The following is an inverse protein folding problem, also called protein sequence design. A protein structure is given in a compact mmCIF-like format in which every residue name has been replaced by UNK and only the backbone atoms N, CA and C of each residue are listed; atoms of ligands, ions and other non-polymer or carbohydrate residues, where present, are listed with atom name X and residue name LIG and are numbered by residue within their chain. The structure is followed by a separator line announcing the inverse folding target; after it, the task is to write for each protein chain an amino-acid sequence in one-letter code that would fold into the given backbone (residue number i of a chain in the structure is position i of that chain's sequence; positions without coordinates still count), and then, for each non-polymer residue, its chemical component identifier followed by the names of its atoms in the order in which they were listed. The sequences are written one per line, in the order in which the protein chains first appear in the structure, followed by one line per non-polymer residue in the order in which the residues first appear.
data_IF_713169072322
#
_entry.id   IF_713169072322
#
_cell.length_a   1.000
_cell.length_b   1.000
_cell.length_c   1.000
_cell.angle_alpha   90.00
_cell.angle_beta   90.00
_cell.angle_gamma   90.00
#
_symmetry.space_group_name_H-M   'P 1'
#
loop_
_entity.id
_entity.type
_entity.pdbx_description
1 polymer ?
#
# COMPACT_ATOMS: atom_id res chain seq x y z
N UNK A 1 29.56 11.07 -52.42
CA UNK A 1 29.27 9.19 -51.80
C UNK A 1 29.16 9.74 -50.56
N UNK A 2 28.18 10.27 -50.08
CA UNK A 2 27.87 10.00 -48.55
C UNK A 2 26.68 8.97 -48.46
N UNK A 3 27.85 7.81 -47.45
CA UNK A 3 27.15 6.91 -46.46
C UNK A 3 26.78 7.51 -45.19
N UNK A 4 24.81 7.70 -44.97
CA UNK A 4 24.23 7.47 -44.43
C UNK A 4 24.38 6.03 -43.38
N UNK A 5 25.07 6.01 -42.59
CA UNK A 5 24.76 5.14 -41.93
C UNK A 5 23.70 5.47 -40.80
N UNK A 6 22.29 4.48 -41.36
CA UNK A 6 21.34 5.08 -40.34
C UNK A 6 21.42 3.47 -39.38
N UNK A 7 21.42 4.35 -38.40
CA UNK A 7 21.22 3.49 -36.77
C UNK A 7 19.67 2.84 -37.17
N UNK A 8 20.08 1.43 -37.18
CA UNK A 8 18.53 0.25 -36.94
C UNK A 8 18.65 0.51 -35.65
N UNK A 9 17.15 1.35 -35.03
CA UNK A 9 16.83 0.98 -34.21
C UNK A 9 15.88 -0.30 -33.93
N UNK A 10 16.07 -1.30 -33.79
CA UNK A 10 15.64 -2.62 -33.41
C UNK A 10 14.22 -1.94 -32.55
N UNK A 11 13.10 -1.72 -33.68
CA UNK A 11 11.49 -2.03 -33.15
C UNK A 11 11.87 -3.46 -32.66
N UNK A 12 12.03 -3.99 -31.51
CA UNK A 12 11.38 -5.04 -30.71
C UNK A 12 10.12 -4.98 -30.83
N UNK A 13 9.23 -5.78 -31.91
CA UNK A 13 7.89 -6.60 -32.10
C UNK A 13 7.24 -6.65 -30.82
N UNK A 14 6.06 -5.90 -30.60
CA UNK A 14 5.28 -6.07 -29.68
C UNK A 14 4.64 -7.86 -29.77
N UNK A 15 4.78 -7.74 -27.91
CA UNK A 15 4.78 -9.33 -27.35
C UNK A 15 3.27 -9.13 -27.22
N UNK A 16 3.04 -10.26 -28.48
CA UNK A 16 1.39 -10.85 -28.45
C UNK A 16 1.09 -11.48 -26.94
N UNK A 17 -0.22 -10.85 -26.63
CA UNK A 17 -0.93 -10.91 -25.06
C UNK A 17 -1.57 -12.22 -24.86
N UNK A 18 -1.53 -12.76 -26.20
CA UNK A 18 -2.17 -14.57 -26.05
C UNK A 18 -1.50 -15.16 -25.46
N UNK A 19 -1.99 -15.93 -24.03
CA UNK A 19 -1.12 -16.82 -23.31
C UNK A 19 -0.02 -16.83 -22.98
N UNK A 20 0.19 -15.21 -22.23
CA UNK A 20 1.32 -14.62 -21.79
C UNK A 20 1.13 -14.88 -20.12
N UNK A 21 1.61 -15.65 -19.61
CA UNK A 21 1.89 -15.54 -18.29
C UNK A 21 3.08 -15.27 -17.15
N UNK A 22 2.80 -14.21 -16.89
CA UNK A 22 4.40 -13.73 -15.85
C UNK A 22 3.85 -13.52 -14.24
N UNK A 23 4.94 -14.21 -14.00
CA UNK A 23 4.99 -14.32 -12.64
C UNK A 23 6.72 -13.99 -11.86
N UNK A 24 6.13 -13.92 -10.48
CA UNK A 24 7.31 -12.68 -9.66
C UNK A 24 7.20 -13.10 -8.45
N UNK A 25 8.14 -13.42 -7.69
CA UNK A 25 8.06 -13.93 -6.11
C UNK A 25 8.91 -13.51 -5.40
N UNK A 26 9.05 -13.50 -3.63
CA UNK A 26 10.18 -13.78 -3.11
C UNK A 26 10.20 -15.03 -2.44
N UNK A 27 11.35 -15.70 -2.06
CA UNK A 27 11.23 -16.70 -1.53
C UNK A 27 12.35 -16.75 -0.51
N UNK A 28 12.27 -17.18 0.91
CA UNK A 28 13.17 -17.19 1.76
C UNK A 28 13.73 -18.06 2.44
N UNK A 29 14.52 -18.17 3.07
CA UNK A 29 14.97 -19.78 3.77
C UNK A 29 14.39 -19.23 5.19
N UNK A 30 14.93 -20.52 6.33
CA UNK A 30 14.67 -20.22 7.50
C UNK A 30 12.98 -19.33 7.80
N UNK A 31 12.22 -19.90 7.14
CA UNK A 31 10.47 -19.96 7.19
C UNK A 31 10.87 -18.30 7.45
N UNK A 32 11.59 -17.39 6.73
CA UNK A 32 11.04 -15.75 6.68
C UNK A 32 9.64 -15.25 5.68
N UNK A 33 9.15 -16.87 5.07
CA UNK A 33 7.85 -16.52 4.61
C UNK A 33 8.14 -16.16 3.03
N UNK A 34 7.28 -15.23 2.33
CA UNK A 34 7.26 -14.80 1.30
C UNK A 34 6.02 -14.80 0.36
N UNK A 35 6.78 -14.89 -1.48
CA UNK A 35 5.31 -14.45 -1.78
C UNK A 35 5.11 -14.65 -3.46
N UNK A 36 4.21 -14.51 -3.88
CA UNK A 36 3.92 -14.66 -5.32
C UNK A 36 2.70 -14.24 -6.36
N UNK A 37 3.29 -13.33 -6.93
CA UNK A 37 2.61 -12.64 -7.76
C UNK A 37 2.09 -13.32 -9.40
N UNK A 38 0.94 -13.51 -9.50
CA UNK A 38 0.66 -14.00 -11.06
C UNK A 38 -0.04 -13.38 -11.80
N UNK A 39 0.26 -12.44 -13.08
CA UNK A 39 -0.36 -11.82 -13.90
C UNK A 39 -0.60 -12.08 -15.57
N UNK A 40 -1.99 -11.92 -15.71
CA UNK A 40 -2.41 -12.53 -17.23
C UNK A 40 -3.15 -11.08 -17.78
N UNK A 41 -3.47 -11.22 -19.18
CA UNK A 41 -4.52 -9.87 -19.53
C UNK A 41 -5.49 -9.53 -19.18
N UNK A 42 -6.08 -10.69 -17.80
CA UNK A 42 -7.16 -10.74 -17.64
C UNK A 42 -7.22 -10.11 -15.91
N UNK A 43 -6.04 -11.14 -15.01
CA UNK A 43 -6.12 -11.27 -13.47
C UNK A 43 -4.80 -10.70 -13.30
N UNK A 44 -4.46 -10.07 -11.78
CA UNK A 44 -3.70 -10.40 -10.98
C UNK A 44 -4.19 -11.11 -9.86
N UNK A 45 -3.04 -11.62 -9.27
CA UNK A 45 -3.04 -12.49 -7.91
C UNK A 45 -1.76 -12.59 -7.38
N UNK A 46 -2.47 -11.84 -6.26
CA UNK A 46 -0.73 -11.91 -4.99
C UNK A 46 -1.45 -13.18 -4.08
N UNK A 47 -0.55 -14.18 -4.14
CA UNK A 47 -0.50 -15.08 -2.59
C UNK A 47 1.19 -15.00 -1.65
N UNK A 48 0.48 -14.63 -0.06
CA UNK A 48 1.91 -14.56 1.15
C UNK A 48 1.91 -15.56 1.32
N UNK A 49 2.59 -16.03 1.97
CA UNK A 49 2.76 -16.66 2.91
C UNK A 49 3.77 -16.75 4.27
N UNK A 50 3.27 -16.88 5.22
CA UNK A 50 3.72 -16.85 6.83
C UNK A 50 4.79 -17.53 7.15
N UNK A 51 6.02 -16.94 7.57
CA UNK A 51 6.87 -17.70 8.48
C UNK A 51 6.41 -19.37 8.71
N UNK A 52 7.06 -20.33 8.11
CA UNK A 52 6.75 -21.61 8.72
C UNK A 52 5.18 -22.02 8.94
N UNK A 53 4.44 -21.43 8.25
CA UNK A 53 2.99 -22.08 8.73
C UNK A 53 2.61 -22.50 6.89
N UNK A 54 1.61 -22.07 7.16
CA UNK A 54 0.36 -23.08 5.68
C UNK A 54 -0.68 -21.77 5.66
N UNK A 55 -0.44 -20.99 6.29
CA UNK A 55 -1.19 -19.73 6.23
C UNK A 55 -0.58 -18.86 5.44
N UNK A 56 -1.85 -18.44 4.08
CA UNK A 56 -1.76 -18.24 3.13
C UNK A 56 -2.89 -16.81 3.23
N UNK A 57 -2.08 -15.90 2.61
CA UNK A 57 -3.22 -14.87 2.11
C UNK A 57 -2.88 -14.69 0.50
N UNK A 58 -3.97 -15.13 0.17
CA UNK A 58 -4.41 -14.75 -1.93
C UNK A 58 -5.66 -13.62 -1.98
N UNK A 59 -4.88 -13.39 -2.55
CA UNK A 59 -6.11 -11.59 -3.59
C UNK A 59 -6.24 -12.13 -4.57
N UNK A 60 -7.15 -11.73 -5.58
CA UNK A 60 -6.94 -11.34 -7.01
C UNK A 60 -7.89 -9.91 -7.27
N UNK A 61 -7.49 -9.66 -8.30
CA UNK A 61 -7.95 -8.34 -8.78
C UNK A 61 -7.86 -8.34 -10.64
N UNK A 62 -9.15 -7.57 -10.91
CA UNK A 62 -8.79 -7.60 -12.30
C UNK A 62 -7.64 -6.41 -12.97
N UNK A 63 -6.61 -7.30 -13.74
CA UNK A 63 -5.83 -6.35 -14.18
C UNK A 63 -6.24 -5.00 -15.20
N UNK A 64 -5.52 -3.74 -14.63
CA UNK A 64 -5.38 -2.79 -15.24
C UNK A 64 -4.97 -2.51 -16.80
N UNK A 65 -5.43 -2.54 -18.17
CA UNK A 65 -5.47 -2.48 -18.98
C UNK A 65 -4.29 -1.79 -19.63
N UNK A 66 -3.87 -0.36 -18.96
CA UNK A 66 -2.39 0.23 -19.06
C UNK A 66 -1.88 -0.36 -18.57
N UNK A 67 -1.86 -0.88 -17.47
CA UNK A 67 -0.83 -1.83 -17.14
C UNK A 67 -0.21 -3.06 -17.53
N UNK A 68 -1.32 -3.94 -17.86
CA UNK A 68 -0.94 -4.97 -18.67
C UNK A 68 -0.01 -4.39 -20.06
N UNK A 69 -0.79 -3.72 -20.87
CA UNK A 69 -0.43 -3.10 -22.02
C UNK A 69 1.17 -2.55 -21.96
N UNK A 70 1.49 -1.38 -20.14
CA UNK A 70 2.64 -1.04 -20.23
C UNK A 70 3.99 -2.57 -20.12
N UNK A 71 3.37 -3.60 -19.29
CA UNK A 71 3.95 -4.25 -18.85
C UNK A 71 4.46 -5.08 -20.16
N UNK A 72 3.70 -5.40 -21.14
CA UNK A 72 4.04 -6.42 -22.08
C UNK A 72 4.73 -5.29 -23.08
N UNK A 73 4.52 -4.42 -23.23
CA UNK A 73 5.39 -3.37 -24.08
C UNK A 73 6.66 -3.50 -23.72
N UNK A 74 7.25 -3.41 -22.43
CA UNK A 74 8.31 -3.57 -21.80
C UNK A 74 9.25 -4.77 -21.60
N UNK A 75 8.27 -5.61 -22.05
CA UNK A 75 8.88 -7.18 -22.08
C UNK A 75 9.42 -7.65 -23.75
N UNK A 76 11.21 -7.78 -23.29
CA UNK A 76 11.93 -8.39 -24.86
C UNK A 76 12.19 -9.70 -24.56
N UNK A 77 11.28 -10.28 -24.69
CA UNK A 77 10.99 -12.09 -24.28
C UNK A 77 12.70 -13.02 -24.73
N UNK A 78 12.59 -12.78 -25.91
CA UNK A 78 14.46 -13.04 -26.42
C UNK A 78 15.37 -12.85 -25.29
N UNK A 79 15.81 -11.37 -24.94
CA UNK A 79 16.58 -11.18 -24.50
C UNK A 79 16.26 -11.39 -22.82
N UNK A 80 14.93 -11.68 -22.63
CA UNK A 80 14.82 -12.35 -20.62
C UNK A 80 15.23 -13.49 -21.33
N UNK A 81 14.87 -14.68 -21.82
CA UNK A 81 15.52 -16.23 -22.61
C UNK A 81 16.71 -16.27 -22.48
N UNK A 82 17.29 -15.11 -22.13
CA UNK A 82 19.24 -15.02 -22.42
C UNK A 82 19.36 -14.75 -20.76
N UNK A 83 18.63 -14.71 -19.98
CA UNK A 83 18.79 -14.11 -18.58
C UNK A 83 19.40 -16.00 -18.01
N UNK A 84 20.45 -16.45 -17.51
CA UNK A 84 20.33 -17.14 -16.68
C UNK A 84 20.36 -16.94 -15.02
N UNK A 85 19.92 -16.04 -14.56
CA UNK A 85 20.32 -15.66 -13.04
C UNK A 85 19.86 -17.17 -12.35
N UNK A 86 20.63 -18.27 -11.43
CA UNK A 86 20.06 -18.82 -10.56
C UNK A 86 20.87 -19.18 -9.38
N UNK A 87 20.48 -17.98 -8.87
CA UNK A 87 21.38 -17.84 -7.12
C UNK A 87 20.23 -18.66 -6.45
N UNK A 88 20.71 -19.19 -5.13
CA UNK A 88 20.56 -19.66 -3.96
C UNK A 88 21.17 -19.18 -2.58
N UNK A 89 20.37 -18.00 -2.68
CA UNK A 89 20.66 -17.33 -1.25
C UNK A 89 20.05 -17.92 -0.46
N UNK A 90 18.49 -18.27 -0.76
CA UNK A 90 17.62 -19.38 0.23
C UNK A 90 18.71 -20.18 0.47
N UNK A 91 19.70 -20.77 0.26
CA UNK A 91 20.08 -22.11 0.39
C UNK A 91 21.05 -22.00 1.69
N UNK A 92 21.56 -20.55 2.11
CA UNK A 92 22.54 -19.50 3.09
C UNK A 92 21.81 -18.88 3.64
N UNK A 93 20.46 -18.63 4.10
CA UNK A 93 19.14 -18.38 4.63
C UNK A 93 19.31 -17.01 4.36
N UNK A 94 19.53 -17.11 2.98
CA UNK A 94 19.00 -15.41 2.51
C UNK A 94 17.48 -15.62 1.84
N UNK A 95 16.80 -14.43 1.00
CA UNK A 95 15.90 -14.64 0.27
C UNK A 95 16.55 -14.63 -1.51
N UNK A 96 15.82 -15.80 -2.26
CA UNK A 96 15.86 -15.16 -3.69
C UNK A 96 14.43 -14.33 -4.24
N UNK A 97 14.59 -13.40 -5.42
CA UNK A 97 13.43 -12.96 -5.60
C UNK A 97 13.46 -13.74 -7.30
N UNK A 98 12.56 -14.24 -7.71
CA UNK A 98 12.46 -14.77 -9.00
C UNK A 98 11.44 -14.28 -9.69
N UNK A 99 11.58 -14.41 -11.35
CA UNK A 99 10.83 -13.56 -12.09
C UNK A 99 10.19 -14.96 -13.33
N UNK A 100 9.63 -15.55 -13.40
CA UNK A 100 8.97 -16.57 -14.40
C UNK A 100 7.73 -16.20 -15.65
N UNK A 101 8.50 -16.35 -16.90
CA UNK A 101 7.64 -15.75 -18.00
C UNK A 101 7.27 -17.08 -18.87
N UNK A 102 6.05 -17.59 -18.63
CA UNK A 102 5.31 -19.01 -19.40
C UNK A 102 4.33 -17.97 -20.44
N UNK A 103 4.80 -18.72 -22.06
CA UNK A 103 4.10 -17.94 -23.47
C UNK A 103 3.89 -19.14 -23.60
N UNK A 104 3.07 -19.80 -24.69
CA UNK A 104 3.19 -20.91 -25.52
C UNK A 104 3.59 -22.26 -24.84
N UNK A 105 4.54 -22.74 -25.22
CA UNK A 105 5.20 -23.64 -24.98
C UNK A 105 6.55 -23.23 -24.23
N UNK A 106 7.00 -21.68 -24.50
CA UNK A 106 7.78 -21.19 -23.74
C UNK A 106 7.93 -21.04 -21.87
N UNK A 107 8.73 -21.62 -21.16
CA UNK A 107 8.76 -21.74 -19.96
C UNK A 107 10.21 -20.89 -19.57
N UNK A 108 10.56 -20.09 -18.51
CA UNK A 108 11.99 -19.42 -18.50
C UNK A 108 11.54 -18.95 -16.76
N UNK A 109 12.45 -19.16 -16.08
CA UNK A 109 12.89 -18.79 -14.72
C UNK A 109 13.79 -18.42 -14.60
N UNK A 110 14.43 -17.27 -14.08
CA UNK A 110 15.22 -16.52 -13.23
C UNK A 110 15.17 -16.70 -11.90
N UNK A 111 16.03 -16.73 -11.17
CA UNK A 111 15.56 -16.30 -9.26
C UNK A 111 17.23 -15.43 -9.19
N UNK A 112 17.22 -14.60 -8.69
CA UNK A 112 18.58 -13.80 -8.20
C UNK A 112 18.34 -12.72 -6.61
N UNK A 113 19.59 -12.64 -6.32
CA UNK A 113 19.27 -12.15 -4.48
C UNK A 113 19.30 -10.46 -4.80
N UNK A 114 19.65 -9.58 -5.45
CA UNK A 114 20.58 -8.46 -5.33
C UNK A 114 20.27 -7.75 -6.76
N UNK A 115 20.74 -6.73 -6.85
CA UNK A 115 20.43 -5.66 -8.34
C UNK A 115 21.07 -6.42 -9.20
N UNK A 116 20.39 -7.09 -10.40
CA UNK A 116 20.68 -7.89 -11.47
C UNK A 116 20.42 -6.75 -12.48
N UNK A 117 21.40 -6.98 -13.79
CA UNK A 117 21.18 -6.09 -14.78
C UNK A 117 20.15 -6.93 -15.74
N UNK A 118 18.86 -6.61 -15.83
CA UNK A 118 17.87 -7.25 -17.13
C UNK A 118 18.27 -6.41 -18.00
N UNK A 119 18.91 -5.71 -18.26
CA UNK A 119 19.52 -5.13 -19.77
C UNK A 119 18.29 -4.47 -20.56
N UNK A 120 17.52 -5.00 -21.83
CA UNK A 120 16.68 -4.64 -22.46
C UNK A 120 15.44 -4.65 -21.26
N UNK A 121 15.41 -5.74 -20.26
CA UNK A 121 14.58 -5.98 -19.59
C UNK A 121 14.60 -5.28 -18.48
N UNK A 122 15.21 -4.35 -17.95
CA UNK A 122 15.34 -3.35 -16.72
C UNK A 122 14.03 -2.36 -16.63
N UNK A 123 13.24 -2.05 -17.64
CA UNK A 123 11.76 -1.42 -17.95
C UNK A 123 10.80 -2.55 -17.04
N UNK A 124 10.76 -3.81 -17.87
CA UNK A 124 10.03 -4.75 -17.67
C UNK A 124 9.97 -4.72 -16.08
N UNK A 125 11.04 -5.41 -15.82
CA UNK A 125 11.57 -5.08 -14.18
C UNK A 125 10.98 -4.06 -12.90
N UNK A 126 11.12 -3.05 -13.44
CA UNK A 126 10.65 -1.87 -13.03
C UNK A 126 8.94 -1.74 -12.66
N UNK A 127 8.68 -1.88 -13.78
CA UNK A 127 6.86 -2.05 -14.03
C UNK A 127 6.89 -3.14 -13.26
N UNK A 128 6.97 -4.27 -13.73
CA UNK A 128 6.72 -5.47 -13.04
C UNK A 128 7.11 -5.23 -10.61
N UNK A 129 7.57 -5.06 -10.49
CA UNK A 129 7.96 -4.05 -9.32
C UNK A 129 6.81 -3.36 -8.87
N UNK A 130 6.44 -2.42 -9.34
CA UNK A 130 4.91 -1.82 -9.27
C UNK A 130 3.61 -2.25 -9.14
N UNK A 131 3.74 -3.38 -10.29
CA UNK A 131 2.42 -4.13 -10.10
C UNK A 131 2.61 -4.90 -8.73
N UNK A 132 3.76 -5.61 -8.31
CA UNK A 132 3.43 -6.24 -7.31
C UNK A 132 3.38 -5.74 -5.59
N UNK A 133 3.72 -4.04 -5.74
CA UNK A 133 3.65 -3.19 -4.59
C UNK A 133 1.95 -2.58 -4.15
N UNK A 134 1.52 -2.18 -6.26
CA UNK A 134 -0.20 -2.29 -6.13
C UNK A 134 -1.00 -3.53 -5.43
N UNK A 135 -0.71 -4.30 -5.53
CA UNK A 135 -0.87 -5.32 -5.35
C UNK A 135 -1.15 -5.95 -3.43
N UNK A 136 -0.20 -5.26 -3.71
CA UNK A 136 0.16 -5.29 -1.68
C UNK A 136 -0.72 -4.34 -1.15
N UNK A 137 -1.05 -3.09 -1.59
CA UNK A 137 -1.51 -1.74 -1.22
C UNK A 137 -3.18 -2.38 -1.19
N UNK A 138 -3.15 -3.23 -2.16
CA UNK A 138 -5.05 -3.65 -2.04
C UNK A 138 -5.19 -4.45 -1.05
N UNK A 139 -4.00 -5.35 -0.29
CA UNK A 139 -4.22 -6.24 0.97
C UNK A 139 -4.98 -4.87 1.96
N UNK A 140 -4.25 -3.97 2.07
CA UNK A 140 -4.09 -2.75 3.13
C UNK A 140 -6.05 -3.16 3.38
N UNK A 141 -6.40 -2.80 3.88
CA UNK A 141 -7.86 -2.87 4.21
C UNK A 141 -7.57 -2.11 5.53
N UNK A 142 -8.84 -1.12 5.62
CA UNK A 142 -8.96 -0.63 7.16
C UNK A 142 -10.08 -1.49 7.67
N UNK A 143 -10.66 -2.65 7.28
CA UNK A 143 -11.96 -2.75 8.18
C UNK A 143 -11.35 -4.42 8.11
N UNK A 144 -11.39 -5.15 9.26
CA UNK A 144 -10.94 -6.14 9.50
C UNK A 144 -9.95 -6.84 9.09
N UNK A 145 -8.29 -6.04 9.00
CA UNK A 145 -7.19 -6.09 8.38
C UNK A 145 -6.71 -7.81 8.47
N UNK A 146 -6.54 -8.27 9.42
CA UNK A 146 -6.47 -9.78 10.04
C UNK A 146 -6.90 -11.06 9.19
N UNK A 147 -8.30 -10.45 8.60
CA UNK A 147 -8.83 -11.27 7.31
C UNK A 147 -7.88 -11.73 6.30
N UNK A 148 -7.29 -10.63 6.03
CA UNK A 148 -6.78 -10.47 4.48
C UNK A 148 -5.20 -10.58 4.43
N UNK A 149 -4.80 -10.34 5.85
CA UNK A 149 -3.30 -9.87 6.29
C UNK A 149 -3.19 -11.56 7.15
N UNK A 150 -2.76 -12.53 7.40
CA UNK A 150 -2.37 -13.60 7.88
C UNK A 150 -0.74 -13.56 8.83
N UNK A 151 -0.06 -12.52 7.98
CA UNK A 151 0.74 -12.15 9.24
C UNK A 151 0.36 -11.53 10.38
N UNK A 152 -0.55 -10.28 10.20
CA UNK A 152 -1.23 -9.64 11.30
C UNK A 152 -2.14 -10.45 12.18
N UNK A 153 -3.08 -11.33 11.56
CA UNK A 153 -3.51 -12.38 12.34
C UNK A 153 -2.93 -13.05 13.54
N UNK A 154 -1.92 -13.74 13.07
CA UNK A 154 -0.89 -14.22 13.77
C UNK A 154 -0.80 -13.61 14.66
N UNK A 155 0.22 -12.17 14.39
CA UNK A 155 0.95 -11.45 15.56
C UNK A 155 -0.37 -11.40 16.30
N UNK A 156 -2.09 -11.00 16.26
CA UNK A 156 -2.98 -10.62 17.04
C UNK A 156 -2.96 -11.97 17.85
N UNK A 157 -3.78 -12.98 17.49
CA UNK A 157 -3.40 -14.21 18.21
C UNK A 157 -2.67 -14.43 19.13
N UNK A 158 -1.14 -14.38 18.92
CA UNK A 158 -0.21 -14.18 20.40
C UNK A 158 -0.72 -13.37 21.03
N UNK A 159 -1.03 -12.53 21.22
CA UNK A 159 -1.50 -11.28 22.27
C UNK A 159 -2.77 -11.71 22.82
N UNK A 160 -3.84 -11.85 22.13
CA UNK A 160 -4.95 -12.38 22.85
C UNK A 160 -4.72 -13.45 23.30
N UNK A 161 -3.97 -14.27 22.87
CA UNK A 161 -4.17 -15.55 23.77
C UNK A 161 -3.17 -15.40 25.65
N UNK A 162 -2.23 -14.71 25.44
CA UNK A 162 -2.20 -14.06 26.50
C UNK A 162 -2.48 -12.82 27.05
N UNK A 163 -3.71 -12.50 27.02
CA UNK A 163 -5.23 -11.52 27.45
C UNK A 163 -4.58 -10.33 27.56
N UNK A 164 -3.40 -9.76 26.35
CA UNK A 164 -3.24 -8.22 26.73
C UNK A 164 -4.08 -7.66 25.50
N UNK A 165 -4.73 -6.50 26.14
CA UNK A 165 -4.82 -5.87 25.20
C UNK A 165 -4.72 -4.68 23.99
N UNK A 166 -4.03 -5.95 23.11
CA UNK A 166 -3.44 -5.05 22.16
C UNK A 166 -4.76 -4.68 21.07
N UNK A 167 -3.76 -3.53 20.08
CA UNK A 167 -4.53 -2.70 18.83
C UNK A 167 -3.70 -3.17 17.83
N UNK A 168 -4.39 -2.86 17.07
CA UNK A 168 -3.89 -2.49 15.49
C UNK A 168 -4.75 -1.25 14.70
N UNK A 169 -4.19 0.03 14.28
CA UNK A 169 -4.33 0.67 13.55
C UNK A 169 -3.75 1.14 12.32
N UNK A 170 -4.78 1.44 11.33
CA UNK A 170 -4.09 1.75 10.01
C UNK A 170 -3.65 3.28 10.08
N UNK A 171 -2.43 3.72 9.29
CA UNK A 171 -1.88 5.06 9.12
C UNK A 171 -1.53 5.15 7.74
N UNK A 172 -1.27 5.92 7.23
CA UNK A 172 -0.28 7.05 5.57
C UNK A 172 0.63 7.27 6.25
N UNK A 173 1.87 7.05 6.44
CA UNK A 173 3.35 7.43 6.91
C UNK A 173 3.79 7.44 5.29
N UNK A 174 4.83 8.11 5.02
CA UNK A 174 5.07 8.45 3.58
C UNK A 174 4.81 8.42 2.82
N UNK A 175 3.64 8.65 2.22
CA UNK A 175 2.25 8.42 1.18
C UNK A 175 2.26 7.09 0.94
N UNK A 176 2.63 5.81 2.10
CA UNK A 176 2.35 4.60 1.90
C UNK A 176 1.32 4.33 3.06
N UNK A 177 0.20 2.78 3.04
CA UNK A 177 -0.75 2.17 3.99
C UNK A 177 0.27 1.58 5.06
N UNK A 178 0.25 1.86 6.32
CA UNK A 178 0.97 1.02 7.42
C UNK A 178 0.07 0.98 8.25
N UNK A 179 0.54 -0.37 8.95
CA UNK A 179 -0.55 -0.41 10.58
C UNK A 179 0.72 -0.05 11.65
N UNK A 180 0.14 0.06 12.53
CA UNK A 180 0.83 0.33 13.86
C UNK A 180 0.25 -0.63 14.95
N UNK A 181 1.47 -1.44 14.96
CA UNK A 181 0.40 -2.66 15.68
C UNK A 181 1.17 -2.53 17.08
N UNK A 182 0.31 -2.41 18.40
CA UNK A 182 0.21 -2.08 19.65
C UNK A 182 -0.12 -3.39 20.67
N UNK A 183 0.94 -4.52 20.63
CA UNK A 183 0.68 -5.84 21.35
C UNK A 183 -0.31 -5.87 22.99
N UNK A 184 0.18 -4.76 23.44
CA UNK A 184 -0.39 -4.29 24.86
C UNK A 184 -0.35 -2.76 25.07
N UNK A 185 -1.35 -2.17 24.92
CA UNK A 185 -1.89 -0.76 25.65
C UNK A 185 -1.69 -0.74 27.36
N UNK A 186 -0.92 0.68 27.72
CA UNK A 186 -0.72 0.28 28.52
C UNK A 186 0.56 -0.21 29.28
N UNK A 187 1.28 -1.20 28.53
CA UNK A 187 2.11 -2.01 29.20
C UNK A 187 3.77 -0.94 28.84
N UNK A 188 4.02 -1.14 29.59
CA UNK A 188 5.43 -0.13 30.02
C UNK A 188 6.66 -0.31 28.86
N UNK A 189 6.28 -1.97 29.08
CA UNK A 189 7.80 -2.79 28.89
C UNK A 189 7.45 -3.11 27.38
N UNK A 190 6.41 -3.33 26.97
CA UNK A 190 5.65 -3.68 25.55
C UNK A 190 5.90 -2.49 24.38
N UNK A 191 6.60 -2.54 23.53
CA UNK A 191 7.02 -1.81 22.04
C UNK A 191 5.76 -1.72 21.48
N UNK A 192 5.27 -0.68 20.61
CA UNK A 192 4.48 -0.97 19.40
C UNK A 192 5.70 -0.47 17.91
N UNK A 193 4.73 -1.52 16.74
CA UNK A 193 5.85 -1.44 15.66
C UNK A 193 4.70 -1.30 14.50
N UNK A 194 5.64 -0.36 13.73
CA UNK A 194 4.96 0.05 12.20
C UNK A 194 5.36 -1.25 11.43
N UNK A 195 4.40 -1.28 10.61
CA UNK A 195 4.16 -2.54 9.29
C UNK A 195 3.90 -2.27 8.32
N UNK A 196 4.90 -2.73 7.47
CA UNK A 196 4.05 -2.45 6.09
C UNK A 196 2.49 -3.07 5.86
N UNK A 197 2.45 -3.11 4.21
CA UNK A 197 1.11 -4.07 3.63
C UNK A 197 1.80 -5.41 4.00
N UNK A 198 3.22 -5.64 3.77
CA UNK A 198 3.65 -7.03 3.40
C UNK A 198 4.02 -7.43 4.59
N UNK A 199 4.33 -6.70 5.66
CA UNK A 199 3.80 -7.39 7.37
C UNK A 199 6.06 -7.24 7.21
N UNK A 200 6.48 -6.15 6.48
CA UNK A 200 7.75 -5.69 6.72
C UNK A 200 7.85 -4.54 8.19
N UNK A 201 8.86 -4.54 9.16
CA UNK A 201 8.97 -3.48 9.85
C UNK A 201 9.26 -2.51 9.49
N UNK A 202 8.64 -1.14 9.70
CA UNK A 202 9.10 0.28 9.05
C UNK A 202 9.91 0.60 10.06
N UNK A 203 9.12 0.98 11.11
CA UNK A 203 9.16 1.42 12.46
C UNK A 203 9.10 0.53 13.94
N UNK A 204 9.82 0.51 15.12
CA UNK A 204 9.54 0.16 16.37
C UNK A 204 9.99 1.54 16.96
N UNK A 205 8.76 1.88 18.26
CA UNK A 205 9.17 2.36 18.93
C UNK A 205 8.62 1.67 20.99
N UNK A 206 9.04 2.25 21.54
CA UNK A 206 9.10 2.15 22.55
C UNK A 206 9.68 0.39 23.44
N UNK A 207 8.84 0.01 24.70
CA UNK A 207 9.73 -1.06 25.39
C UNK A 207 10.80 -1.07 26.31
N UNK A 208 11.30 -2.05 26.94
CA UNK A 208 12.33 -1.92 27.94
C UNK A 208 13.98 -1.92 27.00
N UNK A 209 14.25 -0.79 26.98
CA UNK A 209 15.54 -0.19 26.11
C UNK A 209 14.87 0.22 25.16
N UNK A 210 13.55 0.08 24.32
CA UNK A 210 12.93 0.55 23.13
C UNK A 210 13.68 1.23 22.11
N UNK A 211 13.64 0.51 21.22
CA UNK A 211 14.14 1.48 19.97
C UNK A 211 13.34 2.50 19.56
N UNK A 212 13.20 3.16 18.90
CA UNK A 212 12.97 4.77 18.60
C UNK A 212 13.60 4.78 17.05
N UNK A 213 13.36 4.37 16.02
CA UNK A 213 13.87 4.33 14.54
C UNK A 213 13.01 5.55 13.90
N UNK A 214 11.76 5.69 14.26
CA UNK A 214 11.22 6.79 13.55
C UNK A 214 10.37 7.69 14.35
N UNK A 215 11.06 8.34 14.77
CA UNK A 215 10.86 9.52 15.67
C UNK A 215 9.57 10.71 15.38
N UNK A 216 9.65 10.96 14.18
CA UNK A 216 8.61 11.75 13.59
C UNK A 216 6.78 10.90 13.63
N UNK A 217 6.98 9.35 13.14
CA UNK A 217 6.18 8.82 13.28
C UNK A 217 5.00 9.46 13.59
N UNK A 218 4.63 9.58 15.20
CA UNK A 218 3.31 10.21 15.35
C UNK A 218 2.87 11.61 15.38
N UNK A 219 3.79 12.13 14.48
CA UNK A 219 3.65 13.69 13.99
C UNK A 219 3.12 13.34 13.00
N UNK A 220 3.90 12.81 11.44
CA UNK A 220 3.60 12.48 10.19
C UNK A 220 2.22 11.67 9.67
N UNK A 221 2.36 10.56 10.26
CA UNK A 221 1.30 9.48 10.63
C UNK A 221 -0.30 10.09 10.05
N UNK A 222 -1.03 10.07 9.14
CA UNK A 222 -2.44 10.38 8.99
C UNK A 222 -3.11 8.78 9.25
N UNK A 223 -4.06 8.96 10.47
CA UNK A 223 -5.13 7.78 10.84
C UNK A 223 -5.44 7.71 9.92
N UNK A 224 -6.32 6.17 9.34
CA UNK A 224 -7.17 6.15 8.03
C UNK A 224 -8.58 5.70 8.50
N UNK A 225 -8.64 4.67 9.56
CA UNK A 225 -9.83 4.14 10.08
C UNK A 225 -9.54 4.74 11.69
N UNK A 226 -10.73 5.83 11.88
CA UNK A 226 -11.47 6.08 13.09
C UNK A 226 -11.74 4.97 14.07
N UNK A 227 -11.39 5.14 15.24
CA UNK A 227 -11.86 4.14 16.61
C UNK A 227 -13.19 4.01 16.85
N UNK A 228 -13.81 4.98 16.58
CA UNK A 228 -15.53 5.24 16.69
C UNK A 228 -16.14 4.88 15.62
N UNK A 229 -17.10 4.03 15.52
CA UNK A 229 -18.26 3.06 14.74
C UNK A 229 -18.64 4.23 13.90
N UNK A 230 -18.67 5.36 13.53
CA UNK A 230 -19.37 6.66 13.00
C UNK A 230 -18.92 6.65 11.33
N UNK A 231 -17.84 6.27 11.13
CA UNK A 231 -17.65 5.92 9.38
C UNK A 231 -17.82 4.56 8.75
N UNK A 232 -18.33 3.54 9.70
CA UNK A 232 -18.34 2.42 9.38
C UNK A 232 -19.18 1.79 8.11
N UNK A 233 -20.04 2.60 7.65
CA UNK A 233 -21.20 2.07 7.35
C UNK A 233 -21.07 2.44 5.61
N UNK A 234 -20.29 3.19 5.02
CA UNK A 234 -20.63 3.38 3.68
C UNK A 234 -19.04 3.80 3.08
N UNK A 235 -17.98 3.00 3.17
CA UNK A 235 -16.43 2.86 2.49
C UNK A 235 -16.07 1.63 2.28
N UNK A 236 -17.21 0.75 1.96
CA UNK A 236 -16.87 -0.41 1.34
C UNK A 236 -17.60 -0.90 -0.71
N UNK A 237 -16.99 0.43 -1.05
CA UNK A 237 -18.12 -0.05 -2.36
C UNK A 237 -17.54 0.77 -3.41
N UNK A 238 -17.69 1.07 -4.41
CA UNK A 238 -18.15 2.52 -5.05
C UNK A 238 -19.48 2.97 -4.80
N UNK A 239 -19.16 4.13 -4.42
CA UNK A 239 -20.38 5.11 -3.43
C UNK A 239 -21.02 5.65 -4.65
N UNK A 240 -22.11 5.89 -4.48
CA UNK A 240 -22.91 6.87 -5.63
C UNK A 240 -22.83 8.48 -4.98
N UNK A 241 -22.58 9.68 -5.96
CA UNK A 241 -22.18 10.82 -5.61
C UNK A 241 -23.30 11.03 -4.99
N UNK A 242 -24.30 10.81 -5.28
CA UNK A 242 -25.77 11.27 -3.98
C UNK A 242 -24.94 10.93 -2.25
N UNK A 243 -24.45 9.54 -2.10
CA UNK A 243 -24.23 8.86 -0.78
C UNK A 243 -22.79 9.76 -0.26
N UNK A 244 -21.94 9.76 -1.19
CA UNK A 244 -20.50 10.89 -1.35
C UNK A 244 -20.83 12.24 -0.39
N UNK A 245 -21.85 13.03 -1.33
CA UNK A 245 -22.44 14.05 -1.09
C UNK A 245 -23.29 14.33 0.27
N UNK A 246 -23.76 13.13 0.54
CA UNK A 246 -24.38 13.08 1.82
C UNK A 246 -23.53 13.18 3.23
N UNK A 247 -22.83 12.24 2.89
CA UNK A 247 -21.66 11.92 3.96
C UNK A 247 -20.65 13.09 4.33
N UNK A 248 -19.89 13.54 2.87
CA UNK A 248 -19.33 14.91 2.99
C UNK A 248 -20.29 15.91 4.29
N UNK A 249 -21.51 16.07 3.72
CA UNK A 249 -22.74 17.27 4.45
C UNK A 249 -22.50 16.90 5.95
N UNK A 250 -22.91 15.85 6.31
CA UNK A 250 -22.71 15.41 7.23
C UNK A 250 -21.35 15.03 8.15
N UNK A 251 -20.20 15.68 7.58
CA UNK A 251 -19.17 15.48 8.13
C UNK A 251 -18.77 17.15 8.10
N UNK A 252 -19.03 17.57 7.37
CA UNK A 252 -19.03 19.51 7.30
C UNK A 252 -19.94 19.87 8.59
N UNK A 253 -21.22 19.52 8.63
CA UNK A 253 -21.90 19.75 10.06
C UNK A 253 -21.34 19.05 11.30
N UNK A 254 -20.37 18.13 11.69
CA UNK A 254 -20.17 17.67 12.43
C UNK A 254 -18.61 18.74 13.21
N UNK A 255 -17.83 19.09 12.17
CA UNK A 255 -16.56 19.83 12.28
C UNK A 255 -16.97 21.03 12.38
N UNK A 256 -18.24 21.92 11.81
CA UNK A 256 -19.35 23.24 12.33
C UNK A 256 -19.11 23.43 13.70
N UNK A 257 -20.06 22.29 13.91
CA UNK A 257 -20.44 21.88 15.30
C UNK A 257 -18.97 22.31 16.29
N UNK A 258 -18.46 21.18 16.08
CA UNK A 258 -16.73 21.23 17.19
C UNK A 258 -15.97 22.54 17.12
N UNK A 259 -16.10 22.97 15.81
CA UNK A 259 -15.53 24.63 15.84
C UNK A 259 -16.15 25.56 16.57
N UNK A 260 -17.95 25.69 16.42
CA UNK A 260 -18.63 26.55 16.90
C UNK A 260 -18.68 26.20 18.50
N UNK A 261 -17.86 25.36 19.02
CA UNK A 261 -18.24 24.24 20.98
C UNK A 261 -17.48 25.55 21.54
N UNK A 262 -16.37 26.65 20.88
CA UNK A 262 -15.90 27.42 21.71
C UNK A 262 -16.35 28.86 21.02
N UNK A 263 -16.21 30.21 22.32
CA UNK A 263 -16.73 31.64 21.39
C UNK A 263 -15.24 31.76 21.17
N UNK A 264 -15.62 32.38 20.00
CA UNK A 264 -14.19 33.09 19.15
C UNK A 264 -14.16 34.38 20.41
N UNK A 265 -13.39 34.42 21.14
CA UNK A 265 -13.09 35.51 22.07
C UNK A 265 -11.97 36.56 21.86
N UNK A 266 -11.17 35.70 21.17
CA UNK A 266 -9.32 36.04 20.92
C UNK A 266 -9.01 35.44 19.20
N UNK A 267 -8.88 35.72 18.69
CA UNK A 267 -8.43 35.79 17.31
C UNK A 267 -6.84 35.24 17.14
N UNK A 268 -6.28 35.86 18.20
CA UNK A 268 -4.53 34.70 18.65
C UNK A 268 -4.77 33.36 18.62
N UNK A 269 -5.89 32.56 19.37
CA UNK A 269 -5.95 31.20 19.85
C UNK A 269 -6.90 30.32 18.38
N UNK A 270 -7.02 30.78 17.51
CA UNK A 270 -7.68 30.22 16.63
C UNK A 270 -7.08 30.22 15.41
N UNK A 271 -7.29 29.04 14.64
CA UNK A 271 -6.44 28.71 13.41
C UNK A 271 -7.47 28.32 11.87
N UNK A 272 -6.95 27.84 11.25
CA UNK A 272 -7.68 28.10 9.98
C UNK A 272 -7.18 26.71 9.41
N UNK A 273 -8.45 25.50 9.44
CA UNK A 273 -7.76 24.52 8.42
C UNK A 273 -8.45 24.04 7.16
N UNK A 274 -7.60 24.28 5.84
CA UNK A 274 -7.89 24.33 4.64
C UNK A 274 -9.18 22.91 4.21
N UNK A 275 -10.54 22.65 4.01
CA UNK A 275 -11.09 21.85 3.36
C UNK A 275 -11.41 21.97 2.13
N UNK A 276 -10.79 20.52 1.32
CA UNK A 276 -11.34 20.14 -0.18
C UNK A 276 -9.60 21.04 -0.48
N UNK A 277 -9.85 20.51 -2.17
CA UNK A 277 -9.11 21.19 -3.13
C UNK A 277 -10.08 22.02 -4.73
N UNK A 278 -9.73 22.75 -5.06
CA UNK A 278 -10.55 23.65 -6.14
C UNK A 278 -9.46 22.45 -7.51
N UNK A 279 -10.48 22.43 -8.19
CA UNK A 279 -10.11 21.97 -9.94
C UNK A 279 -8.66 22.30 -10.23
N UNK A 280 -7.93 23.88 -10.00
CA UNK A 280 -6.77 24.72 -10.42
C UNK A 280 -6.28 24.67 -9.19
N UNK A 281 -6.31 24.04 -8.00
CA UNK A 281 -5.27 24.63 -6.43
C UNK A 281 -5.76 25.09 -6.02
N UNK A 282 -5.58 25.11 -4.52
CA UNK A 282 -6.03 25.98 -3.33
C UNK A 282 -7.11 25.13 -2.91
N UNK A 283 -7.33 25.48 -1.56
CA UNK A 283 -8.66 25.00 -0.77
C UNK A 283 -9.74 25.33 -1.33
N UNK A 284 -11.13 24.58 -1.06
CA UNK A 284 -12.41 24.73 -1.54
C UNK A 284 -13.23 25.83 -0.35
N UNK A 285 -12.93 25.24 0.37
CA UNK A 285 -13.61 26.23 1.64
C UNK A 285 -11.85 26.16 2.70
N UNK A 286 -12.55 27.01 3.99
CA UNK A 286 -11.39 26.52 4.95
C UNK A 286 -12.63 27.03 6.21
N UNK A 287 -12.25 25.89 7.40
CA UNK A 287 -12.92 26.11 8.80
C UNK A 287 -12.14 26.66 9.68
N UNK A 288 -12.51 27.71 10.57
CA UNK A 288 -11.78 28.12 12.04
C UNK A 288 -11.84 27.10 12.99
N UNK A 289 -10.72 26.94 13.75
CA UNK A 289 -11.23 26.65 14.92
C UNK A 289 -10.02 27.02 16.13
N UNK A 290 -10.63 26.46 17.56
CA UNK A 290 -9.61 26.86 18.45
C UNK A 290 -8.63 26.15 18.68
N UNK A 291 -7.19 26.77 18.82
CA UNK A 291 -6.06 25.94 19.25
C UNK A 291 -5.84 25.02 20.59
N UNK A 292 -7.20 25.57 21.43
CA UNK A 292 -7.48 25.21 22.97
C UNK A 292 -8.67 24.16 22.67
N UNK A 293 -9.14 23.48 21.37
CA UNK A 293 -9.78 22.57 20.82
C UNK A 293 -8.25 21.78 21.63
N UNK A 294 -8.82 19.92 21.77
CA UNK A 294 -8.02 18.92 22.00
C UNK A 294 -7.25 18.89 20.52
N UNK A 295 -6.79 19.60 19.99
CA UNK A 295 -6.29 19.88 18.73
C UNK A 295 -5.95 18.39 17.93
N UNK A 296 -5.39 17.27 18.53
CA UNK A 296 -5.25 16.42 18.00
C UNK A 296 -6.13 15.60 17.26
N UNK A 297 -7.37 15.39 18.57
CA UNK A 297 -8.89 15.21 18.34
C UNK A 297 -9.27 15.96 17.10
N UNK A 298 -9.34 17.37 16.97
CA UNK A 298 -9.89 17.99 15.87
C UNK A 298 -9.14 17.98 14.47
N UNK A 299 -8.06 17.76 15.00
CA UNK A 299 -7.15 17.50 13.21
C UNK A 299 -6.84 15.63 12.83
N UNK A 300 -6.94 14.86 13.83
CA UNK A 300 -7.88 13.57 13.31
C UNK A 300 -9.21 13.36 12.95
N UNK A 301 -10.09 14.27 13.32
CA UNK A 301 -11.37 14.52 12.73
C UNK A 301 -11.34 14.73 11.06
N UNK A 302 -10.73 15.89 11.39
CA UNK A 302 -10.47 16.91 10.08
C UNK A 302 -9.72 15.89 9.07
N UNK A 303 -8.81 15.36 9.43
CA UNK A 303 -7.87 14.38 8.07
C UNK A 303 -8.97 13.47 8.05
N UNK A 304 -9.42 12.30 8.81
CA UNK A 304 -10.39 11.43 8.59
C UNK A 304 -11.10 12.28 7.18
N UNK A 305 -11.81 13.59 7.66
CA UNK A 305 -12.84 14.13 6.61
C UNK A 305 -12.21 14.32 5.16
N UNK A 306 -10.85 14.40 4.72
CA UNK A 306 -9.51 14.46 4.00
C UNK A 306 -9.47 13.60 2.98
N UNK A 307 -9.41 11.99 3.30
CA UNK A 307 -9.39 10.43 3.30
C UNK A 307 -11.09 10.37 2.19
N UNK A 308 -12.35 11.13 2.77
CA UNK A 308 -13.01 10.69 1.74
C UNK A 308 -12.97 11.26 0.56
N UNK A 309 -12.33 12.10 0.36
CA UNK A 309 -12.41 13.10 -1.31
C UNK A 309 -12.04 12.23 -2.37
N UNK A 310 -11.97 11.64 -3.05
CA UNK A 310 -11.98 11.10 -4.62
C UNK A 310 -12.07 11.70 -5.33
N UNK A 311 -10.64 11.95 -6.42
CA UNK A 311 -10.80 13.00 -7.53
C UNK A 311 -12.09 12.33 -8.69
N UNK A 312 -13.05 13.62 -8.19
CA UNK A 312 -14.00 13.18 -9.57
C UNK A 312 -13.42 13.15 -10.72
N UNK A 313 -13.77 11.79 -11.32
CA UNK A 313 -13.48 11.31 -12.49
C UNK A 313 -15.18 11.96 -13.46
N UNK A 314 -14.94 13.01 -14.35
CA UNK A 314 -16.15 13.28 -14.79
C UNK A 314 -16.44 12.56 -16.02
N UNK A 315 -17.44 10.99 -15.54
CA UNK A 315 -17.97 10.24 -17.18
C UNK A 315 -18.67 11.50 -17.86
N UNK A 316 -18.74 11.71 -18.95
CA UNK A 316 -18.90 12.21 -19.96
C UNK A 316 -20.30 12.56 -20.18
N UNK A 317 -20.39 13.50 -20.35
CA UNK A 317 -22.21 14.25 -21.16
C UNK A 317 -21.67 14.69 -22.19
#
# INVERSE_FOLDING_TARGET
MFLFIQCEETINQPVNKNNLLISTGTICGWCAGGDSLTLSQDSIWLKSYTPCGTATSTVGFTMPPVLWDSLVAALDLEAFRQLDYNTCNVCADGCDTWIRIAKDSLRHKISFGGSEDFGPNKKFAGILGKAKAMAYDSLCTCNNPEEKLQWLKALKDTWESNNMPGTIEQYIFNEKKVYLVTPCVGCPDVGSTVYDCRGNEICAFGGFGGPHTCPDFLEQAIPVCPKDGFYNKQITGESTFAEDSALISMLYSHLDSLSGSMACTDSSRWAFAAIGNKPCGGAATYIAYSKDLDTNSFLQKYRASLCSKRPITKSGG
#
